data_IF_523004981844
#
_entry.id   IF_523004981844
#
_cell.length_a   1.000
_cell.length_b   1.000
_cell.length_c   1.000
_cell.angle_alpha   90.00
_cell.angle_beta   90.00
_cell.angle_gamma   90.00
#
_symmetry.space_group_name_H-M   'P 1'
#
loop_
_entity.id
_entity.type
_entity.pdbx_description
1 polymer ?
#
# COMPACT_ATOMS: atom_id res chain seq x y z
N UNK A 1 14.78 -1.14 -0.88
CA UNK A 1 15.05 0.22 0.54
C UNK A 1 13.61 0.08 0.81
N UNK A 2 13.43 0.62 1.89
CA UNK A 2 11.96 1.04 2.54
C UNK A 2 11.70 2.27 2.80
N UNK A 3 10.41 2.95 2.00
CA UNK A 3 10.39 4.03 1.91
C UNK A 3 8.79 4.62 2.69
N UNK A 4 9.04 5.16 3.52
CA UNK A 4 7.82 5.68 4.09
C UNK A 4 7.09 7.21 4.03
N UNK A 5 6.18 7.63 4.06
CA UNK A 5 5.17 8.56 3.91
C UNK A 5 5.77 9.29 2.88
N UNK A 6 6.15 8.85 2.08
CA UNK A 6 6.61 9.82 0.74
C UNK A 6 5.54 10.14 -0.46
N UNK A 7 5.60 11.21 -0.86
CA UNK A 7 4.67 12.09 -1.80
C UNK A 7 5.82 11.26 -3.67
N UNK A 8 5.18 10.59 -3.74
CA UNK A 8 5.59 10.25 -5.31
C UNK A 8 4.90 11.51 -6.02
N UNK A 9 5.19 11.49 -7.51
CA UNK A 9 4.40 12.15 -8.69
C UNK A 9 3.20 12.11 -9.03
N UNK A 10 2.48 10.63 -7.80
CA UNK A 10 1.51 10.50 -8.42
C UNK A 10 0.42 10.32 -7.06
N UNK A 11 0.62 10.33 -6.11
CA UNK A 11 0.12 10.72 -5.22
C UNK A 11 0.88 10.45 -2.87
N UNK A 12 0.77 9.85 -2.58
CA UNK A 12 1.30 9.49 -1.48
C UNK A 12 1.32 8.24 -0.74
N UNK A 13 2.38 7.07 -0.60
CA UNK A 13 1.64 6.08 0.61
C UNK A 13 2.28 6.16 1.90
N UNK A 14 1.90 5.29 2.29
CA UNK A 14 2.39 5.03 3.90
C UNK A 14 3.91 4.42 3.67
N UNK A 15 4.13 3.07 3.54
CA UNK A 15 5.44 2.48 3.29
C UNK A 15 5.39 2.09 1.61
N UNK A 16 6.88 1.71 1.33
CA UNK A 16 7.24 1.16 0.11
C UNK A 16 8.22 0.49 -0.01
N UNK A 17 8.18 -1.23 0.08
CA UNK A 17 9.94 -1.76 0.06
C UNK A 17 9.74 -2.38 -1.38
N UNK A 18 11.26 -1.23 -1.80
CA UNK A 18 11.85 -1.75 -3.13
C UNK A 18 12.67 -2.90 -3.09
N UNK A 19 12.60 -3.89 -3.40
CA UNK A 19 13.95 -4.44 -3.45
C UNK A 19 15.21 -4.99 -4.41
N UNK A 20 15.99 -4.92 -3.47
CA UNK A 20 17.52 -5.20 -3.92
C UNK A 20 17.71 -5.91 -5.09
N UNK A 21 17.38 -7.13 -5.23
CA UNK A 21 17.35 -8.14 -6.04
C UNK A 21 16.18 -8.35 -7.12
N UNK A 22 16.10 -8.90 -8.15
CA UNK A 22 15.00 -8.56 -9.49
C UNK A 22 14.00 -9.48 -8.94
N UNK A 23 14.55 -11.14 -8.45
CA UNK A 23 13.63 -11.73 -8.39
C UNK A 23 12.45 -11.78 -6.58
N UNK A 24 12.70 -10.71 -6.35
CA UNK A 24 11.85 -10.26 -4.84
C UNK A 24 10.97 -9.65 -5.68
N UNK A 25 10.01 -9.16 -4.55
CA UNK A 25 8.61 -8.32 -4.74
C UNK A 25 8.77 -7.06 -4.02
N UNK A 26 8.12 -6.21 -4.98
CA UNK A 26 8.22 -4.96 -4.09
C UNK A 26 6.82 -4.96 -3.69
N UNK A 27 6.61 -4.32 -2.66
CA UNK A 27 5.71 -3.99 -1.56
C UNK A 27 5.21 -2.25 -0.88
N UNK A 28 3.80 -1.89 -1.43
CA UNK A 28 3.46 -0.60 -1.27
C UNK A 28 2.05 -1.75 -0.27
N UNK A 29 2.17 -0.75 1.21
CA UNK A 29 1.68 -0.97 2.13
C UNK A 29 0.61 0.43 2.40
N UNK A 30 -0.06 0.43 2.87
CA UNK A 30 -1.37 1.82 3.41
C UNK A 30 -1.85 1.11 4.41
N UNK A 31 -1.85 1.99 5.63
CA UNK A 31 -2.52 1.84 6.85
C UNK A 31 -3.50 2.49 7.26
N UNK A 32 -5.01 2.93 7.55
CA UNK A 32 -5.73 2.97 7.65
C UNK A 32 -6.56 2.93 9.43
N UNK A 33 -6.91 3.65 9.83
CA UNK A 33 -7.65 3.19 11.34
C UNK A 33 -9.22 3.54 10.88
N UNK A 34 -10.20 2.23 11.31
CA UNK A 34 -11.42 2.30 10.85
C UNK A 34 -11.60 3.42 11.49
N UNK A 35 -12.89 3.74 10.26
CA UNK A 35 -13.69 5.23 11.09
C UNK A 35 -15.09 4.69 11.29
N UNK A 36 -16.04 5.27 12.00
CA UNK A 36 -17.18 4.88 11.92
C UNK A 36 -18.09 4.67 10.61
N UNK A 37 -18.24 5.39 9.66
CA UNK A 37 -19.09 4.95 8.01
C UNK A 37 -18.42 3.71 7.95
N UNK A 38 -17.39 3.49 8.90
CA UNK A 38 -16.99 1.76 7.53
C UNK A 38 -17.48 0.32 8.05
N UNK A 39 -17.96 -0.24 7.94
CA UNK A 39 -18.95 -1.25 8.62
C UNK A 39 -18.03 -2.30 9.24
N UNK A 40 -16.68 -2.55 8.54
CA UNK A 40 -15.97 -3.34 9.64
C UNK A 40 -14.31 -2.80 9.19
N UNK A 41 -13.81 -3.63 9.89
CA UNK A 41 -12.69 -3.85 9.30
C UNK A 41 -11.92 -4.09 8.26
N UNK A 42 -12.71 -5.48 7.35
CA UNK A 42 -12.53 -5.52 5.87
C UNK A 42 -12.82 -4.53 5.31
N UNK A 43 -13.91 -3.54 5.31
CA UNK A 43 -14.13 -2.49 4.56
C UNK A 43 -13.16 -1.36 4.70
N UNK A 44 -12.30 -1.43 5.72
CA UNK A 44 -11.27 -0.14 6.16
C UNK A 44 -9.97 -0.68 5.25
N UNK A 45 -9.62 -2.16 5.10
CA UNK A 45 -8.65 -2.72 4.23
C UNK A 45 -9.14 -2.59 2.37
N UNK A 46 -10.21 -2.52 2.11
CA UNK A 46 -10.45 -2.56 1.07
C UNK A 46 -10.39 -1.19 0.78
N UNK A 47 -10.84 -0.07 1.37
CA UNK A 47 -10.35 1.18 1.09
C UNK A 47 -8.65 1.62 0.56
N UNK A 48 -8.01 1.08 2.18
CA UNK A 48 -6.51 0.99 2.02
C UNK A 48 -6.07 0.46 0.37
N UNK A 49 -6.85 -0.38 -0.21
CA UNK A 49 -6.26 -1.44 -0.82
C UNK A 49 -6.85 -0.27 -2.68
N UNK A 50 -8.00 0.08 -2.33
CA UNK A 50 -8.14 1.25 -3.26
C UNK A 50 -7.40 2.51 -3.39
N UNK A 51 -7.13 2.94 -2.43
CA UNK A 51 -6.57 4.73 -2.30
C UNK A 51 -5.39 4.29 -3.05
N UNK A 52 -4.23 2.57 -3.07
CA UNK A 52 -2.95 2.34 -3.35
C UNK A 52 -2.91 2.43 -5.17
N UNK A 53 -4.54 1.76 -5.86
CA UNK A 53 -5.05 1.69 -6.76
C UNK A 53 -4.86 3.47 -7.16
N UNK A 54 -6.12 3.66 -7.14
CA UNK A 54 -6.31 5.05 -7.67
C UNK A 54 -5.70 6.22 -7.46
N UNK A 55 -4.37 6.28 -6.44
CA UNK A 55 -3.39 7.54 -6.13
C UNK A 55 -2.18 6.72 -7.68
N UNK A 56 -2.32 5.47 -7.90
CA UNK A 56 -1.05 4.94 -8.54
C UNK A 56 0.03 4.66 -8.49
N UNK A 57 0.15 4.15 -7.25
CA UNK A 57 1.40 4.40 -6.55
C UNK A 57 3.03 3.37 -6.82
N UNK A 58 2.36 2.23 -7.89
CA UNK A 58 2.73 1.76 -9.07
C UNK A 58 3.87 2.20 -9.74
N UNK A 59 3.18 3.60 -10.22
CA UNK A 59 3.96 3.97 -11.35
C UNK A 59 5.74 4.67 -10.80
N UNK A 60 5.55 4.63 -9.17
CA UNK A 60 7.48 4.84 -9.13
C UNK A 60 7.86 3.76 -9.40
N UNK A 61 7.54 2.56 -9.00
CA UNK A 61 8.05 1.16 -9.09
C UNK A 61 8.40 0.68 -10.55
N UNK A 62 6.94 1.33 -11.18
CA UNK A 62 7.27 1.02 -12.84
C UNK A 62 8.40 1.76 -13.54
N UNK A 63 8.93 2.83 -13.14
CA UNK A 63 9.68 3.71 -13.54
C UNK A 63 11.12 3.43 -12.93
N UNK A 64 10.99 2.73 -12.03
CA UNK A 64 12.49 1.83 -11.53
C UNK A 64 12.74 0.57 -12.46
N UNK A 65 11.94 0.51 -13.17
CA UNK A 65 11.77 -1.15 -14.06
C UNK A 65 11.20 -2.23 -13.77
N UNK A 66 10.84 -2.25 -12.42
CA UNK A 66 9.96 -3.30 -12.06
C UNK A 66 8.73 -3.93 -12.36
N UNK A 67 8.71 -5.07 -12.72
CA UNK A 67 7.32 -5.55 -13.51
C UNK A 67 6.28 -5.28 -12.70
N UNK A 68 4.97 -5.09 -12.93
CA UNK A 68 3.90 -5.01 -12.65
C UNK A 68 3.25 -6.32 -12.30
N UNK A 69 3.57 -7.79 -12.40
CA UNK A 69 3.37 -8.75 -11.95
C UNK A 69 4.31 -9.11 -10.42
N UNK A 70 5.21 -8.07 -10.41
CA UNK A 70 6.30 -7.95 -8.82
C UNK A 70 5.61 -7.02 -7.50
N UNK A 71 4.80 -6.31 -8.07
CA UNK A 71 4.33 -5.11 -7.21
C UNK A 71 2.49 -6.02 -6.07
N UNK A 72 2.87 -5.49 -4.90
CA UNK A 72 2.12 -6.26 -4.28
C UNK A 72 1.68 -5.13 -3.35
N UNK A 73 0.50 -5.24 -3.17
CA UNK A 73 -0.38 -4.20 -2.29
C UNK A 73 -0.93 -4.99 -0.94
N UNK A 74 -0.55 -4.16 -0.25
CA UNK A 74 -1.25 -4.59 1.40
C UNK A 74 -2.04 -3.67 1.97
N UNK A 75 -3.34 -3.67 2.33
CA UNK A 75 -4.24 -2.72 2.98
C UNK A 75 -3.45 -3.60 4.72
N UNK A 76 -3.84 -2.37 5.62
CA UNK A 76 -3.40 -2.47 6.90
C UNK A 76 -4.77 -2.07 7.49
N UNK A 77 -5.68 -2.49 8.22
CA UNK A 77 -6.75 -1.82 8.75
C UNK A 77 -6.18 -1.89 10.05
N UNK A 78 -6.93 -1.10 11.62
CA UNK A 78 -6.69 -0.98 12.91
C UNK A 78 -7.97 -0.36 13.53
N UNK A 79 -8.17 -1.05 14.51
CA UNK A 79 -8.90 -0.36 15.56
C UNK A 79 -9.47 -0.79 16.95
N UNK A 80 -8.17 0.19 17.97
CA UNK A 80 -8.14 -0.24 18.93
C UNK A 80 -6.82 -1.34 18.63
N UNK A 81 -6.52 -2.41 19.62
CA UNK A 81 -5.52 -3.53 19.28
C UNK A 81 -6.38 -4.45 18.09
N UNK A 82 -7.12 -4.19 17.60
CA UNK A 82 -6.92 -5.33 16.38
C UNK A 82 -6.89 -4.84 15.13
N UNK A 83 -6.05 -5.49 14.15
CA UNK A 83 -5.55 -5.50 13.08
C UNK A 83 -5.83 -5.98 11.91
N UNK A 84 -6.48 -6.09 10.66
CA UNK A 84 -6.78 -6.78 10.07
C UNK A 84 -5.96 -6.79 8.58
N UNK A 85 -4.71 -7.30 8.08
CA UNK A 85 -4.40 -7.23 6.92
C UNK A 85 -5.34 -8.06 5.82
N UNK A 86 -5.05 -7.13 4.17
CA UNK A 86 -5.17 -7.77 3.12
C UNK A 86 -4.30 -7.54 2.01
#
# INVERSE_FOLDING_TARGET
VLKSNRESGFGRYDVMMIPKKENLPAIIMEFKVRRAKEKDLNETVQMALQQIEEKNYDAELLSLGIAKERIRHYGFAFEGKKVLIG
#
